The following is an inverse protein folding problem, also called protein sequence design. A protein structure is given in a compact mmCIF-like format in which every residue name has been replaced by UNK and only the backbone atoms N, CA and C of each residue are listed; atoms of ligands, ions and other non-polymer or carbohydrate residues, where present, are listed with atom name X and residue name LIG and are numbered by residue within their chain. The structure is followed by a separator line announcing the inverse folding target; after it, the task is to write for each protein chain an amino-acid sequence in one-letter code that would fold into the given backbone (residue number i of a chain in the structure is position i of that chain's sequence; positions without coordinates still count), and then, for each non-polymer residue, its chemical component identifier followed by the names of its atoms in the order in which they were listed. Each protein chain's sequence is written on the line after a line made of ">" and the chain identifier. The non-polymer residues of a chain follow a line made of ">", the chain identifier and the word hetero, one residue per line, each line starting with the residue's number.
data_IF_480042915706
#
_entry.id   IF_480042915706
#
_cell.length_a   1.000
_cell.length_b   1.000
_cell.length_c   1.000
_cell.angle_alpha   90.00
_cell.angle_beta   90.00
_cell.angle_gamma   90.00
#
_symmetry.space_group_name_H-M   'P 1'
#
loop_
_entity.id
_entity.type
_entity.pdbx_description
1 polymer ?
#
# COMPACT_ATOMS: atom_id res chain seq x y z
N UNK A 1 -20.70 20.60 -0.18
CA UNK A 1 -19.20 20.13 0.22
C UNK A 1 -18.76 20.89 1.63
N UNK A 2 -18.57 20.42 2.55
CA UNK A 2 -18.48 20.99 4.32
C UNK A 2 -16.93 21.60 4.06
N UNK A 3 -17.30 23.21 4.02
CA UNK A 3 -15.65 23.65 3.78
C UNK A 3 -15.14 24.05 5.05
N UNK A 4 -15.36 23.27 6.22
CA UNK A 4 -14.30 23.15 7.38
C UNK A 4 -14.01 21.39 7.30
N UNK A 5 -14.36 21.00 6.64
CA UNK A 5 -13.66 19.49 6.76
C UNK A 5 -12.94 19.37 5.43
N UNK A 6 -13.41 20.38 4.15
CA UNK A 6 -12.20 20.49 3.38
C UNK A 6 -10.92 21.62 3.61
N UNK A 7 -11.01 22.49 4.39
CA UNK A 7 -9.74 22.42 4.94
C UNK A 7 -9.51 21.80 6.10
N UNK A 8 -9.56 20.91 6.68
CA UNK A 8 -8.86 19.64 7.42
C UNK A 8 -7.93 19.07 6.43
N UNK A 9 -8.85 18.51 5.47
CA UNK A 9 -8.64 17.54 4.36
C UNK A 9 -7.13 18.37 3.85
N UNK A 10 -7.10 19.36 3.14
CA UNK A 10 -6.21 20.41 2.77
C UNK A 10 -4.82 20.25 3.64
N UNK A 11 -4.84 20.89 5.04
CA UNK A 11 -4.32 20.88 5.93
C UNK A 11 -3.43 19.46 6.27
N UNK A 12 -3.84 18.42 5.85
CA UNK A 12 -3.20 17.09 5.99
C UNK A 12 -3.12 16.38 4.59
N UNK A 13 -3.12 17.02 3.48
CA UNK A 13 -2.31 16.81 2.50
C UNK A 13 -1.17 17.91 2.54
N UNK A 14 -1.32 18.70 2.87
CA UNK A 14 -0.10 20.10 2.81
C UNK A 14 1.14 19.36 3.62
N UNK A 15 0.73 18.63 5.18
CA UNK A 15 1.46 18.03 5.81
C UNK A 15 2.04 17.17 5.16
N UNK A 16 1.16 16.24 5.17
CA UNK A 16 1.98 15.05 4.09
C UNK A 16 3.28 15.20 2.59
N UNK A 17 3.04 16.63 1.81
CA UNK A 17 3.76 17.22 1.24
C UNK A 17 4.98 17.52 1.68
N UNK A 18 4.52 18.35 2.75
CA UNK A 18 5.97 19.34 3.24
C UNK A 18 6.60 18.18 4.19
N UNK A 19 6.60 17.05 4.51
CA UNK A 19 6.78 16.24 5.88
C UNK A 19 7.11 16.87 7.21
N UNK A 20 6.25 17.61 7.63
CA UNK A 20 5.79 17.87 8.60
C UNK A 20 6.15 17.17 10.12
N UNK A 21 7.50 17.37 10.89
CA UNK A 21 8.02 16.81 12.07
C UNK A 21 6.95 16.23 12.86
N UNK A 22 5.82 17.38 13.32
CA UNK A 22 4.59 16.94 14.13
C UNK A 22 3.67 16.59 13.31
N UNK A 23 3.67 15.92 12.26
CA UNK A 23 2.40 15.52 11.40
C UNK A 23 1.46 14.41 12.22
N UNK A 24 2.26 13.26 12.80
CA UNK A 24 1.37 12.57 13.27
C UNK A 24 0.29 12.91 14.47
N UNK A 25 0.91 14.22 15.25
CA UNK A 25 0.18 14.60 16.02
C UNK A 25 -1.22 15.60 15.66
N UNK A 26 -0.35 16.01 14.74
CA UNK A 26 -1.70 17.18 13.77
C UNK A 26 -2.49 15.96 12.89
N UNK A 27 -2.28 14.44 12.64
CA UNK A 27 -3.32 13.73 11.81
C UNK A 27 -4.39 13.26 13.15
N UNK A 28 -4.07 13.14 14.45
CA UNK A 28 -4.74 12.58 15.10
C UNK A 28 -6.08 13.80 15.89
N UNK A 29 -5.22 14.81 15.72
CA UNK A 29 -6.30 16.02 15.78
C UNK A 29 -7.44 16.29 15.06
N UNK A 30 -6.77 15.81 13.61
CA UNK A 30 -7.85 16.23 12.74
C UNK A 30 -9.07 14.89 12.77
N UNK A 31 -7.99 13.64 13.31
CA UNK A 31 -9.00 12.79 13.62
C UNK A 31 -10.24 12.88 13.93
N UNK A 32 -10.06 13.30 15.08
CA UNK A 32 -10.75 13.78 16.68
C UNK A 32 -11.64 14.92 16.13
N UNK A 33 -11.11 16.15 14.78
CA UNK A 33 -12.36 16.58 14.40
C UNK A 33 -13.42 16.41 13.73
N UNK A 34 -12.74 15.51 13.06
CA UNK A 34 -13.29 14.84 11.61
C UNK A 34 -14.18 13.64 12.16
N UNK A 35 -14.15 13.38 13.07
CA UNK A 35 -15.37 11.86 14.02
C UNK A 35 -16.53 12.90 15.01
N UNK A 36 -16.11 14.37 15.52
CA UNK A 36 -16.89 15.45 16.35
C UNK A 36 -17.98 15.51 15.05
N UNK A 37 -17.62 15.97 13.61
CA UNK A 37 -18.66 16.48 12.30
C UNK A 37 -19.30 14.80 12.20
N UNK A 38 -18.65 13.44 12.19
CA UNK A 38 -19.20 12.94 11.80
C UNK A 38 -20.58 12.15 12.45
N UNK A 39 -20.36 12.18 13.93
CA UNK A 39 -21.18 12.58 14.85
C UNK A 39 -22.04 13.52 14.84
N UNK A 40 -21.91 14.84 14.62
CA UNK A 40 -23.06 15.16 14.46
C UNK A 40 -24.01 16.01 13.12
N UNK A 41 -23.32 14.50 12.36
CA UNK A 41 -24.21 14.62 11.02
C UNK A 41 -23.99 16.02 9.60
N UNK A 42 -22.80 16.32 10.00
CA UNK A 42 -22.46 17.41 9.32
C UNK A 42 -21.63 17.34 8.00
N UNK A 43 -21.80 16.04 7.72
CA UNK A 43 -21.57 15.36 6.54
C UNK A 43 -22.61 15.14 5.43
N UNK A 44 -23.10 16.05 4.23
CA UNK A 44 -23.74 15.80 3.67
C UNK A 44 -24.02 15.84 1.79
N UNK A 45 -22.72 15.73 1.77
CA UNK A 45 -22.58 15.42 0.35
C UNK A 45 -21.07 14.59 0.04
N UNK A 46 -21.42 13.55 -1.33
CA UNK A 46 -20.02 12.09 -1.23
C UNK A 46 -19.11 13.03 -0.80
N UNK A 47 -18.23 13.83 -1.79
CA UNK A 47 -17.13 14.57 -1.29
C UNK A 47 -16.65 14.27 0.42
N UNK A 48 -17.32 15.04 1.10
CA UNK A 48 -17.22 14.96 2.52
C UNK A 48 -16.87 13.97 3.10
N UNK A 49 -17.44 12.59 2.59
CA UNK A 49 -16.96 11.34 3.18
C UNK A 49 -15.54 10.84 3.14
N UNK A 50 -15.44 11.40 1.46
CA UNK A 50 -14.21 10.99 0.85
C UNK A 50 -13.14 11.70 1.68
N UNK A 51 -13.42 13.20 2.15
CA UNK A 51 -12.26 13.78 2.55
C UNK A 51 -11.83 13.13 4.22
N UNK A 52 -13.48 12.96 4.49
CA UNK A 52 -13.12 12.54 6.19
C UNK A 52 -12.50 10.74 5.94
N UNK A 53 -12.35 10.01 4.78
CA UNK A 53 -12.02 8.83 4.60
C UNK A 53 -10.52 8.96 4.29
N UNK A 54 -10.27 9.82 3.46
CA UNK A 54 -8.45 10.27 3.47
C UNK A 54 -7.68 10.61 4.58
N UNK A 55 -8.46 10.96 5.91
CA UNK A 55 -7.66 11.44 6.88
C UNK A 55 -7.68 10.59 7.92
N UNK A 56 -9.08 9.55 7.94
CA UNK A 56 -8.59 8.36 8.52
C UNK A 56 -7.65 7.56 7.92
N UNK A 57 -7.27 7.57 6.54
CA UNK A 57 -6.26 6.45 6.21
C UNK A 57 -4.98 6.74 6.72
N UNK A 58 -4.95 8.07 7.50
CA UNK A 58 -3.42 8.36 7.93
C UNK A 58 -3.54 8.05 9.98
N UNK A 59 -4.64 7.15 9.68
CA UNK A 59 -5.33 6.58 10.99
C UNK A 59 -4.05 5.72 11.44
N UNK A 60 -3.63 5.16 12.85
CA UNK A 60 -2.75 4.56 13.60
C UNK A 60 -3.42 3.12 13.82
N UNK A 61 -4.45 3.00 14.51
CA UNK A 61 -5.28 2.07 14.56
C UNK A 61 -6.03 1.16 13.63
N UNK A 62 -6.21 0.10 13.82
CA UNK A 62 -7.15 -0.65 12.94
C UNK A 62 -8.57 -0.20 12.96
N UNK A 63 -9.16 0.52 14.03
CA UNK A 63 -10.59 1.29 14.34
C UNK A 63 -10.05 2.39 13.19
N UNK A 64 -9.31 3.14 12.99
CA UNK A 64 -8.94 4.15 12.02
C UNK A 64 -9.26 3.86 10.82
N UNK A 65 -8.77 2.71 10.14
CA UNK A 65 -8.42 2.26 9.09
C UNK A 65 -9.46 2.26 8.35
N UNK A 66 -10.57 0.91 9.34
CA UNK A 66 -11.61 0.64 9.03
C UNK A 66 -12.94 1.79 9.26
N UNK A 67 -12.79 2.54 10.20
CA UNK A 67 -13.74 4.17 9.74
C UNK A 67 -13.17 4.63 8.14
N UNK A 68 -11.99 4.77 7.73
CA UNK A 68 -11.72 5.19 6.30
C UNK A 68 -12.27 4.48 5.49
N UNK A 69 -12.69 3.20 5.64
CA UNK A 69 -13.62 1.97 4.42
C UNK A 69 -14.52 2.58 4.25
N UNK A 70 -15.25 2.53 5.82
CA UNK A 70 -16.49 2.73 6.17
C UNK A 70 -17.32 4.23 4.92
N UNK A 71 -16.13 5.34 5.63
CA UNK A 71 -16.59 6.68 5.18
C UNK A 71 -16.23 6.82 3.87
N UNK A 72 -15.08 6.07 3.23
CA UNK A 72 -15.30 6.17 1.57
C UNK A 72 -16.48 5.23 1.11
N UNK A 73 -16.66 3.99 1.55
CA UNK A 73 -18.07 3.64 1.26
C UNK A 73 -19.54 4.48 1.19
N UNK A 74 -19.41 4.77 2.34
CA UNK A 74 -20.61 6.18 2.06
C UNK A 74 -20.27 7.10 0.67
N UNK A 75 -19.17 7.63 0.62
CA UNK A 75 -19.12 8.34 -0.85
C UNK A 75 -19.49 7.63 -1.80
N UNK A 76 -19.05 6.62 -1.87
CA UNK A 76 -18.92 5.78 -3.80
C UNK A 76 -20.77 5.58 -3.40
N UNK A 77 -21.63 5.16 -2.15
CA UNK A 77 -22.84 4.92 -2.64
C UNK A 77 -23.31 6.44 -2.68
N UNK A 78 -22.97 7.37 -2.55
CA UNK A 78 -23.73 8.56 -2.72
C UNK A 78 -23.36 8.96 -4.20
N UNK A 79 -22.46 7.98 -5.03
CA UNK A 79 -22.02 8.59 -6.56
C UNK A 79 -20.99 8.94 -6.54
N UNK A 80 -19.87 8.99 -5.39
CA UNK A 80 -18.44 9.62 -5.99
C UNK A 80 -17.46 8.82 -6.91
N UNK A 81 -16.86 9.22 -7.51
CA UNK A 81 -15.95 8.83 -8.29
C UNK A 81 -14.50 9.79 -7.95
N UNK A 82 -13.35 8.69 -8.19
CA UNK A 82 -12.96 7.70 -8.36
C UNK A 82 -13.02 6.67 -7.20
N UNK A 83 -13.77 5.31 -7.14
CA UNK A 83 -14.34 4.19 -6.32
C UNK A 83 -12.74 3.77 -5.23
N UNK A 84 -11.51 3.89 -5.97
CA UNK A 84 -10.51 3.06 -5.65
C UNK A 84 -10.23 3.37 -3.92
N UNK A 85 -10.57 4.85 -3.81
CA UNK A 85 -10.12 5.03 -2.12
C UNK A 85 -10.74 3.99 -1.32
N UNK A 86 -12.14 3.71 -1.44
CA UNK A 86 -12.69 2.39 -0.29
C UNK A 86 -11.88 1.12 -0.24
N UNK A 87 -11.42 1.12 -1.18
CA UNK A 87 -10.01 -0.69 -2.02
C UNK A 87 -9.27 -0.78 -1.15
N UNK A 88 -8.56 1.05 -0.95
CA UNK A 88 -7.42 1.24 -0.68
C UNK A 88 -6.89 1.36 0.83
N UNK A 89 -7.98 1.71 1.49
CA UNK A 89 -8.83 1.65 2.92
C UNK A 89 -8.62 0.40 3.37
N UNK A 90 -9.34 -0.94 2.54
CA UNK A 90 -10.24 -1.94 3.03
C UNK A 90 -8.55 -3.10 3.13
N UNK A 91 -7.64 -3.01 1.83
CA UNK A 91 -6.44 -3.27 1.94
C UNK A 91 -5.61 -2.69 3.06
N UNK A 92 -5.55 -1.56 3.68
CA UNK A 92 -4.72 -0.98 4.64
C UNK A 92 -4.82 -1.71 5.87
N UNK A 93 -6.68 -2.07 6.14
CA UNK A 93 -6.93 -2.72 6.94
C UNK A 93 -6.58 -4.07 7.23
N UNK A 94 -6.24 -4.89 6.19
CA UNK A 94 -6.48 -6.35 5.78
C UNK A 94 -4.93 -6.00 6.25
N UNK A 95 -4.06 -5.47 5.32
CA UNK A 95 -2.33 -5.35 5.59
C UNK A 95 -2.01 -5.22 7.65
N UNK A 96 -2.91 -4.31 8.16
CA UNK A 96 -2.58 -4.45 9.28
C UNK A 96 -3.07 -5.34 10.37
N UNK A 97 -3.49 -6.64 9.85
CA UNK A 97 -3.82 -7.14 10.76
C UNK A 97 -3.12 -8.54 10.47
N UNK A 98 -2.08 -8.28 9.38
CA UNK A 98 -1.20 -9.47 8.57
C UNK A 98 -2.45 -10.75 7.72
N UNK A 99 -3.66 -9.88 7.73
CA UNK A 99 -4.36 -10.57 6.31
C UNK A 99 -4.26 -10.28 5.29
N UNK A 100 -4.17 -11.47 4.03
CA UNK A 100 -4.30 -11.65 2.57
C UNK A 100 -5.23 -10.27 2.07
N UNK A 101 -4.77 -9.22 1.29
CA UNK A 101 -4.61 -7.85 0.37
C UNK A 101 -6.06 -8.55 -0.66
N UNK A 102 -7.19 -7.85 -0.60
CA UNK A 102 -8.12 -7.98 -1.14
C UNK A 102 -7.48 -7.54 -2.57
N UNK A 103 -7.42 -6.38 -2.86
CA UNK A 103 -7.13 -5.84 -4.41
C UNK A 103 -5.50 -5.47 -4.53
N UNK A 104 -4.87 -5.80 -3.56
CA UNK A 104 -3.03 -5.40 -3.51
C UNK A 104 -2.45 -3.98 -3.36
N UNK A 105 -3.39 -2.95 -2.73
CA UNK A 105 -3.37 -1.48 -3.06
C UNK A 105 -1.80 -1.05 -2.20
N UNK A 106 -1.96 -1.60 -1.38
CA UNK A 106 -1.26 -1.63 -0.33
C UNK A 106 0.11 -2.33 -0.81
N UNK A 107 1.81 -2.31 -1.18
CA UNK A 107 3.07 -2.17 -1.02
C UNK A 107 3.78 -1.73 0.08
N UNK A 108 4.51 -2.49 0.55
CA UNK A 108 5.36 -2.82 1.62
C UNK A 108 6.81 -2.94 1.02
N UNK A 109 8.15 -2.34 1.66
CA UNK A 109 9.55 -2.23 0.71
C UNK A 109 9.87 -3.65 1.75
N UNK A 110 10.80 -4.35 1.45
CA UNK A 110 11.56 -5.37 1.89
C UNK A 110 12.56 -5.54 1.60
N UNK A 111 14.17 -5.05 1.90
CA UNK A 111 15.53 -5.12 1.31
C UNK A 111 15.41 -3.67 0.38
N UNK A 112 15.44 -2.99 0.27
CA UNK A 112 15.42 -2.10 -0.72
C UNK A 112 14.24 -1.37 -2.13
N UNK A 113 13.47 -2.50 -1.59
CA UNK A 113 12.49 -2.96 -3.02
C UNK A 113 10.90 -3.41 -2.63
N UNK A 114 10.05 -2.39 -3.33
CA UNK A 114 8.48 -2.34 -3.00
C UNK A 114 8.23 -3.61 -3.50
N UNK A 115 6.90 -4.36 -2.17
CA UNK A 115 6.51 -5.80 -2.79
C UNK A 115 5.16 -5.93 -2.27
N UNK A 116 4.17 -6.59 -3.05
CA UNK A 116 2.89 -6.66 -2.89
C UNK A 116 3.01 -7.76 -1.76
N UNK A 117 2.16 -7.32 -0.48
CA UNK A 117 1.55 -8.46 0.15
C UNK A 117 1.13 -9.38 -0.17
N UNK A 118 0.92 -10.33 0.23
CA UNK A 118 -0.10 -12.00 -0.06
C UNK A 118 -1.24 -11.52 -0.62
N UNK A 119 -1.59 -11.53 -1.59
CA UNK A 119 -3.13 -11.61 -2.08
C UNK A 119 -3.97 -12.50 -1.74
N UNK A 120 -5.47 -12.15 -1.61
CA UNK A 120 -6.75 -13.03 -1.95
C UNK A 120 -6.75 -13.51 -3.44
N UNK A 121 -6.37 -14.87 -3.66
CA UNK A 121 -6.44 -15.65 -4.91
C UNK A 121 -7.76 -15.14 -5.69
N UNK A 122 -8.91 -15.21 -4.63
CA UNK A 122 -10.46 -15.23 -5.15
C UNK A 122 -10.67 -13.74 -6.14
N UNK A 123 -9.91 -12.96 -6.08
CA UNK A 123 -10.45 -11.57 -6.37
C UNK A 123 -9.92 -11.72 -7.83
N UNK A 124 -11.31 -10.94 -8.45
CA UNK A 124 -11.11 -11.06 -9.87
C UNK A 124 -10.68 -10.09 -10.97
N UNK A 125 -10.28 -9.97 -11.99
CA UNK A 125 -10.12 -8.51 -12.49
C UNK A 125 -11.19 -7.68 -12.80
N UNK A 126 -12.73 -8.55 -12.81
CA UNK A 126 -13.66 -7.75 -13.13
C UNK A 126 -14.00 -7.29 -11.72
N UNK A 127 -14.08 -7.55 -10.72
CA UNK A 127 -13.87 -7.10 -9.03
C UNK A 127 -13.25 -5.78 -9.21
N UNK A 128 -12.13 -5.94 -9.78
CA UNK A 128 -10.71 -4.44 -9.68
C UNK A 128 -11.21 -3.84 -10.06
N UNK A 129 -11.70 -4.02 -11.56
CA UNK A 129 -12.50 -3.15 -12.42
C UNK A 129 -13.63 -2.53 -11.65
N UNK A 130 -14.35 -2.86 -11.16
CA UNK A 130 -15.60 -2.06 -10.43
C UNK A 130 -14.84 -1.36 -9.27
N UNK A 131 -13.82 -1.30 -9.03
CA UNK A 131 -13.28 -0.47 -8.32
C UNK A 131 -12.60 0.96 -8.62
N UNK A 132 -12.32 0.83 -9.48
CA UNK A 132 -11.65 1.70 -10.95
C UNK A 132 -10.03 1.07 -10.56
N UNK A 133 -9.74 0.01 -10.07
CA UNK A 133 -8.42 -1.09 -9.78
C UNK A 133 -7.48 -1.27 -11.08
N UNK A 134 -6.50 -1.58 -10.87
CA UNK A 134 -6.07 -2.51 -12.25
C UNK A 134 -5.85 -3.58 -12.12
N UNK A 135 -5.44 -4.63 -12.95
CA UNK A 135 -5.26 -5.74 -12.95
C UNK A 135 -4.81 -6.38 -12.39
N UNK A 136 -5.09 -7.98 -12.35
CA UNK A 136 -3.88 -8.19 -11.58
C UNK A 136 -2.43 -8.34 -12.33
N UNK A 137 -2.55 -8.20 -13.46
CA UNK A 137 -1.34 -8.46 -13.90
C UNK A 137 -0.67 -6.75 -13.95
N UNK A 138 -1.60 -5.86 -14.60
CA UNK A 138 -0.91 -4.37 -14.25
C UNK A 138 -0.63 -4.22 -12.92
N UNK A 139 -0.98 -4.51 -11.80
CA UNK A 139 -0.58 -4.47 -10.70
C UNK A 139 0.78 -5.09 -10.22
N UNK A 140 1.13 -6.22 -10.49
CA UNK A 140 1.90 -6.75 -10.78
C UNK A 140 3.27 -6.60 -11.28
N UNK A 141 3.17 -5.94 -12.92
CA UNK A 141 3.89 -5.23 -13.29
C UNK A 141 3.72 -3.57 -12.97
N UNK A 142 3.86 -3.62 -11.64
CA UNK A 142 3.99 -2.63 -11.06
C UNK A 142 3.07 -0.65 -11.98
N UNK A 143 1.75 -1.28 -12.72
CA UNK A 143 1.69 -0.39 -14.07
C UNK A 143 0.04 0.16 -13.84
N UNK A 144 -0.08 1.72 -13.48
CA UNK A 144 -1.83 2.15 -13.53
C UNK A 144 -1.90 2.17 -12.45
N UNK A 145 -0.98 1.91 -11.40
CA UNK A 145 -1.36 1.50 -9.86
C UNK A 145 -2.04 2.97 -9.58
N UNK A 146 -3.49 2.97 -8.71
CA UNK A 146 -3.95 4.36 -8.21
C UNK A 146 -3.29 4.99 -6.93
N UNK A 147 -2.94 6.01 -6.81
CA UNK A 147 -2.20 6.69 -5.74
C UNK A 147 -0.88 6.60 -5.06
N UNK A 148 -0.67 5.62 -6.02
CA UNK A 148 0.84 5.34 -5.74
C UNK A 148 1.91 6.17 -6.70
N UNK A 149 3.26 6.58 -6.05
CA UNK A 149 4.55 7.30 -7.23
C UNK A 149 4.98 6.58 -8.37
N UNK A 150 4.77 7.91 -9.41
CA UNK A 150 5.43 7.56 -10.76
C UNK A 150 6.48 6.64 -10.82
N UNK A 151 6.96 5.79 -11.44
CA UNK A 151 7.96 4.86 -11.72
C UNK A 151 8.44 4.85 -13.55
N UNK A 152 9.92 5.25 -13.48
CA UNK A 152 10.23 4.95 -15.06
C UNK A 152 10.78 3.23 -15.16
N UNK A 153 10.59 2.37 -16.25
CA UNK A 153 11.73 1.29 -16.65
C UNK A 153 12.85 1.59 -16.43
N UNK A 154 13.82 1.53 -16.02
CA UNK A 154 15.42 1.59 -16.26
C UNK A 154 16.40 0.43 -16.63
N UNK A 155 15.59 -0.45 -16.73
CA UNK A 155 15.83 -2.10 -17.27
C UNK A 155 15.21 -2.79 -17.64
N UNK A 156 14.75 -4.22 -18.35
CA UNK A 156 14.14 -5.04 -19.15
C UNK A 156 14.68 -6.02 -19.34
N UNK A 157 14.39 -7.16 -19.10
CA UNK A 157 15.29 -8.64 -19.34
C UNK A 157 13.63 -9.60 -19.38
N UNK A 158 14.03 -10.01 -20.84
CA UNK A 158 12.91 -10.70 -21.06
C UNK A 158 13.74 -12.68 -20.81
N UNK A 159 13.06 -13.60 -20.16
CA UNK A 159 13.00 -14.81 -20.71
C UNK A 159 12.17 -15.97 -20.75
N UNK A 160 12.04 -16.83 -21.68
CA UNK A 160 10.82 -17.32 -21.92
C UNK A 160 9.97 -16.91 -21.92
N UNK A 161 9.64 -15.85 -22.28
CA UNK A 161 7.85 -15.13 -22.59
C UNK A 161 7.89 -14.40 -20.99
N UNK A 162 8.37 -14.60 -20.23
CA UNK A 162 7.77 -13.65 -18.83
C UNK A 162 9.35 -12.11 -19.35
N UNK A 163 8.67 -10.92 -19.09
CA UNK A 163 9.65 -10.12 -18.72
C UNK A 163 9.62 -9.51 -17.49
N UNK A 164 10.73 -8.91 -17.06
CA UNK A 164 11.17 -8.52 -15.90
C UNK A 164 11.93 -7.18 -16.17
N UNK A 165 10.51 -6.15 -15.76
CA UNK A 165 11.02 -4.50 -15.57
C UNK A 165 11.58 -3.93 -14.35
N UNK A 166 12.58 -3.81 -14.31
CA UNK A 166 13.06 -2.80 -13.13
C UNK A 166 12.21 -0.91 -13.38
N UNK A 167 12.03 -1.26 -12.53
CA UNK A 167 11.34 0.21 -12.43
C UNK A 167 11.83 1.04 -11.25
N UNK A 168 12.58 1.76 -11.62
CA UNK A 168 12.96 3.43 -10.88
C UNK A 168 11.56 4.26 -10.11
N UNK A 169 11.81 4.71 -8.57
CA UNK A 169 10.71 5.37 -8.16
C UNK A 169 11.40 6.95 -8.35
N UNK A 170 10.00 7.87 -8.33
CA UNK A 170 10.25 9.82 -8.54
C UNK A 170 10.82 9.74 -7.28
N UNK A 171 10.47 8.91 -5.79
CA UNK A 171 11.31 9.20 -4.67
C UNK A 171 11.33 8.47 -3.81
N UNK A 172 11.88 8.27 -3.13
CA UNK A 172 12.20 7.01 -2.03
C UNK A 172 11.29 6.92 -1.57
N UNK A 173 11.12 5.46 -0.49
CA UNK A 173 10.07 5.14 -0.03
C UNK A 173 9.88 5.85 1.50
N UNK A 174 8.59 6.17 1.83
CA UNK A 174 8.39 6.85 2.68
C UNK A 174 8.99 6.15 4.30
N UNK A 175 8.40 4.73 3.96
CA UNK A 175 8.87 3.42 5.65
C UNK A 175 9.73 2.40 4.47
N UNK A 176 10.57 2.23 5.25
CA UNK A 176 11.52 0.85 4.76
C UNK A 176 10.97 0.52 5.69
N UNK A 177 10.34 -0.86 5.80
CA UNK A 177 10.44 -2.35 6.99
C UNK A 177 11.74 -2.39 7.60
N UNK A 178 12.04 -2.40 8.54
CA UNK A 178 13.44 -2.97 8.83
C UNK A 178 13.46 -4.46 8.71
N UNK A 179 14.64 -5.05 8.53
CA UNK A 179 14.58 -6.80 7.89
C UNK A 179 14.13 -7.80 9.13
N UNK A 180 12.97 -7.84 9.69
CA UNK A 180 12.71 -8.37 10.80
C UNK A 180 12.14 -9.46 10.39
N UNK A 181 12.57 -11.05 10.98
CA UNK A 181 11.24 -12.28 10.93
C UNK A 181 12.17 -13.16 12.27
N UNK A 182 11.19 -14.38 11.96
CA UNK A 182 11.39 -15.11 12.96
C UNK A 182 11.69 -16.36 12.32
N UNK A 183 12.87 -17.39 12.96
CA UNK A 183 13.42 -18.45 12.10
C UNK A 183 12.45 -19.31 12.13
N UNK A 184 11.38 -19.96 11.03
CA UNK A 184 10.55 -20.17 10.88
C UNK A 184 10.77 -21.98 10.53
N UNK A 185 11.92 -22.11 9.99
CA UNK A 185 12.36 -23.08 9.27
C UNK A 185 14.06 -23.93 8.98
N UNK A 186 14.53 -24.43 8.64
CA UNK A 186 16.13 -24.46 7.84
C UNK A 186 16.07 -25.25 6.52
N UNK A 187 17.11 -24.48 5.86
CA UNK A 187 17.32 -25.04 4.52
C UNK A 187 18.33 -26.87 4.26
N UNK A 188 18.14 -27.20 3.43
CA UNK A 188 18.23 -28.49 3.15
C UNK A 188 19.88 -28.46 3.98
N UNK A 189 20.84 -27.26 3.75
CA UNK A 189 22.30 -26.76 4.53
C UNK A 189 22.01 -26.49 5.34
N UNK A 190 21.33 -26.34 6.66
CA UNK A 190 20.95 -25.82 7.81
C UNK A 190 21.23 -24.83 8.06
N UNK A 191 20.74 -23.72 6.66
CA UNK A 191 20.71 -22.25 7.21
C UNK A 191 19.28 -21.79 7.53
N UNK A 192 19.14 -21.01 8.67
CA UNK A 192 17.76 -20.27 9.36
C UNK A 192 17.22 -19.89 8.00
N UNK A 193 15.99 -20.10 8.16
CA UNK A 193 15.05 -19.23 6.84
C UNK A 193 13.93 -18.65 7.48
N UNK A 194 14.05 -17.34 7.69
CA UNK A 194 13.23 -16.67 8.12
C UNK A 194 11.77 -15.99 7.47
N UNK A 195 11.47 -15.57 8.38
CA UNK A 195 9.91 -15.67 7.81
C UNK A 195 9.36 -14.31 9.01
N UNK A 196 8.59 -13.44 7.90
CA UNK A 196 8.02 -12.11 8.53
C UNK A 196 6.72 -12.14 8.64
N UNK A 197 6.11 -11.15 9.25
CA UNK A 197 4.27 -11.14 9.36
C UNK A 197 3.66 -11.42 7.92
N UNK A 198 4.07 -10.74 7.06
CA UNK A 198 3.48 -11.06 5.74
C UNK A 198 3.78 -12.35 4.98
N UNK A 199 3.97 -13.03 5.83
CA UNK A 199 4.96 -14.38 4.99
C UNK A 199 5.70 -14.92 4.29
N UNK A 200 6.78 -13.64 4.20
CA UNK A 200 7.57 -14.00 2.94
C UNK A 200 8.64 -14.58 4.01
N UNK A 201 9.08 -15.28 3.33
CA UNK A 201 10.26 -16.44 3.80
C UNK A 201 11.83 -15.94 2.83
N UNK A 202 12.92 -15.80 3.55
CA UNK A 202 14.40 -15.62 3.16
C UNK A 202 15.17 -16.27 3.68
N UNK A 203 16.45 -16.10 3.63
CA UNK A 203 17.75 -16.97 4.25
C UNK A 203 18.62 -15.59 3.79
N UNK A 204 19.38 -15.53 5.14
CA UNK A 204 20.34 -14.61 5.35
C UNK A 204 21.70 -15.04 4.82
N UNK A 205 22.59 -14.47 3.87
CA UNK A 205 24.07 -14.81 3.44
C UNK A 205 25.11 -14.18 4.18
N UNK A 206 26.39 -14.93 4.02
CA UNK A 206 27.43 -14.67 5.01
C UNK A 206 27.89 -13.57 4.63
N UNK A 207 27.38 -12.95 3.29
CA UNK A 207 28.16 -11.25 3.34
C UNK A 207 27.24 -10.00 3.72
N UNK A 208 25.69 -10.77 4.68
CA UNK A 208 24.99 -9.69 4.86
C UNK A 208 23.41 -9.65 3.90
N UNK A 209 23.92 -10.17 2.54
CA UNK A 209 22.81 -10.36 1.81
C UNK A 209 22.40 -11.26 2.04
N UNK A 210 20.89 -11.73 1.26
CA UNK A 210 19.95 -12.83 1.28
C UNK A 210 19.00 -13.31 -0.09
N UNK A 211 18.57 -14.39 0.31
CA UNK A 211 18.17 -15.03 -0.61
C UNK A 211 16.77 -14.94 -0.72
N UNK A 212 16.13 -14.48 -1.17
CA UNK A 212 14.73 -14.35 -1.55
C UNK A 212 14.02 -15.56 -2.28
N UNK A 213 14.45 -16.94 -2.24
CA UNK A 213 13.76 -17.66 -3.33
C UNK A 213 12.62 -18.78 -2.92
N UNK A 214 12.09 -17.97 -1.47
CA UNK A 214 11.09 -18.18 -1.29
C UNK A 214 9.81 -17.61 -1.33
N UNK A 215 9.65 -16.43 -2.12
CA UNK A 215 8.82 -15.55 -2.46
C UNK A 215 7.97 -16.02 -3.38
N UNK A 216 6.68 -16.82 -3.06
CA UNK A 216 5.98 -17.05 -4.62
C UNK A 216 5.59 -15.51 -4.92
N UNK A 217 6.42 -15.57 -6.13
CA UNK A 217 5.77 -14.40 -7.39
C UNK A 217 5.21 -15.27 -8.11
N UNK A 218 3.30 -14.86 -8.24
CA UNK A 218 2.62 -15.03 -8.63
C UNK A 218 3.05 -15.22 -10.18
N UNK A 219 2.92 -16.11 -10.90
CA UNK A 219 3.05 -16.49 -12.46
C UNK A 219 2.43 -15.19 -13.40
N UNK A 220 2.98 -14.52 -13.94
CA UNK A 220 2.57 -13.12 -14.55
C UNK A 220 3.22 -13.00 -16.05
N UNK A 221 2.84 -12.17 -16.89
CA UNK A 221 4.08 -12.31 -18.22
C UNK A 221 4.92 -11.08 -18.04
N UNK A 222 4.11 -10.29 -17.11
CA UNK A 222 5.29 -9.10 -16.86
C UNK A 222 5.19 -8.78 -15.58
N UNK A 223 6.53 -8.82 -14.52
CA UNK A 223 6.62 -8.47 -13.21
C UNK A 223 7.42 -6.94 -13.28
N UNK A 224 7.36 -6.33 -12.39
CA UNK A 224 8.42 -5.01 -12.26
C UNK A 224 9.18 -6.02 -10.93
N UNK A 225 10.00 -5.28 -10.49
CA UNK A 225 11.38 -5.57 -9.43
C UNK A 225 11.65 -3.79 -9.55
N UNK A 226 10.97 -2.95 -8.49
CA UNK A 226 10.74 -1.63 -7.98
C UNK A 226 11.85 -1.48 -6.87
N UNK A 227 12.97 -0.81 -7.28
CA UNK A 227 14.05 -0.11 -6.54
C UNK A 227 13.50 1.11 -6.24
N UNK A 228 14.13 1.70 -4.73
CA UNK A 228 14.04 2.82 -4.93
C UNK A 228 15.58 3.65 -4.77
N UNK A 229 15.89 4.73 -4.88
CA UNK A 229 17.30 5.26 -4.80
C UNK A 229 18.10 4.68 -3.45
N UNK A 230 18.93 4.12 -3.59
CA UNK A 230 20.55 4.60 -2.83
C UNK A 230 21.22 4.68 -3.86
N UNK A 231 21.60 5.95 -3.77
CA UNK A 231 22.81 6.45 -4.18
C UNK A 231 23.85 5.85 -4.00
N UNK A 232 24.58 4.62 -4.73
CA UNK A 232 25.42 3.76 -4.74
C UNK A 232 25.61 2.28 -4.54
N UNK A 233 24.45 1.52 -5.31
CA UNK A 233 24.75 -0.10 -5.32
C UNK A 233 25.77 -0.46 -6.66
N UNK A 234 26.30 -0.55 -6.58
CA UNK A 234 27.05 -1.30 -7.60
C UNK A 234 28.78 -1.76 -7.35
#
# INVERSE_FOLDING_TARGET
>A
MNLKLKRLFDEDQCDLKEMATNRVERDRLRRKRVLEMVEAEELTEAIDYIHAAIIFQHGESLNDWWQAHILAMEGVKMGFEPKWIAAVALDRWLLRQSLPLKYGNQVTTFGGIYRIPKLDEKTLNQERALWDLPSKEELLAFKNLRGFVNSDIVSAKEVDGLSINVRKLERPPAHSPTLEGEICDYTKEGKPVYQNKYDWKWVNKEDGAFDYGWMLIPYAPVIAHVIAEDDDIF
#
